data_IF_013449967525
#
_entry.id   IF_013449967525
#
_cell.length_a   1.000
_cell.length_b   1.000
_cell.length_c   1.000
_cell.angle_alpha   90.00
_cell.angle_beta   90.00
_cell.angle_gamma   90.00
#
_symmetry.space_group_name_H-M   'P 1'
#
loop_
_entity.id
_entity.type
_entity.pdbx_description
1 polymer ?
#
# COMPACT_ATOMS: atom_id res chain seq x y z
N UNK A 1 -10.00 4.63 -1.25
CA UNK A 1 -9.38 2.94 -1.30
C UNK A 1 -9.66 2.35 -0.51
N UNK A 2 -9.30 0.85 -0.42
CA UNK A 2 -9.83 0.20 0.72
C UNK A 2 -8.31 -0.61 0.96
N UNK A 3 -7.33 -0.74 2.25
CA UNK A 3 -6.36 -0.90 3.06
C UNK A 3 -6.22 -1.91 1.99
N UNK A 4 -7.20 -2.74 2.06
CA UNK A 4 -6.33 -4.57 1.50
C UNK A 4 -5.60 -4.02 -0.50
N UNK A 5 -6.66 -3.37 -0.89
CA UNK A 5 -6.05 -2.73 -2.66
C UNK A 5 -5.09 -2.10 -2.53
N UNK A 6 -4.52 -1.29 -1.26
CA UNK A 6 -3.42 -0.77 -1.48
C UNK A 6 -2.44 -1.72 -0.93
N UNK A 7 -2.06 -2.24 -0.09
CA UNK A 7 -0.99 -3.27 0.83
C UNK A 7 -1.14 -4.32 -0.49
N UNK A 8 -1.89 -4.75 -1.18
CA UNK A 8 -1.40 -5.52 -2.09
C UNK A 8 -1.37 -5.33 -3.59
N UNK A 9 -1.43 -4.06 -3.92
CA UNK A 9 -0.68 -3.62 -5.13
C UNK A 9 -1.93 -3.31 -6.36
N UNK A 10 -3.03 -3.31 -5.45
CA UNK A 10 -4.28 -3.68 -6.50
C UNK A 10 -4.89 -2.27 -6.93
N UNK A 11 -4.44 -1.22 -6.18
CA UNK A 11 -5.17 0.48 -6.16
C UNK A 11 -5.03 0.66 -7.45
N UNK A 12 -4.01 0.64 -8.55
CA UNK A 12 -4.08 1.64 -9.50
C UNK A 12 -5.01 0.53 -10.87
N UNK A 13 -4.90 -0.25 -10.38
CA UNK A 13 -5.53 -1.35 -11.19
C UNK A 13 -7.29 -0.99 -11.28
N UNK A 14 -7.88 -0.78 -10.14
CA UNK A 14 -8.95 -0.65 -9.59
C UNK A 14 -9.19 1.18 -9.61
N UNK A 15 -8.22 2.19 -9.83
CA UNK A 15 -8.42 3.18 -10.32
C UNK A 15 -8.37 3.68 -11.83
N UNK A 16 -7.84 2.68 -12.62
CA UNK A 16 -7.96 2.89 -14.00
C UNK A 16 -9.24 2.39 -14.31
N UNK A 17 -9.99 0.90 -13.75
CA UNK A 17 -11.14 0.68 -13.77
C UNK A 17 -12.43 1.89 -13.56
N UNK A 18 -12.33 2.58 -12.50
CA UNK A 18 -13.14 3.45 -12.06
C UNK A 18 -13.13 4.58 -13.18
N UNK A 19 -11.74 5.11 -13.69
CA UNK A 19 -11.88 5.74 -14.84
C UNK A 19 -12.27 5.72 -15.78
N UNK A 20 -12.71 4.23 -15.93
CA UNK A 20 -13.22 3.62 -17.31
C UNK A 20 -15.33 4.13 -17.24
N UNK A 21 -15.12 3.76 -15.96
CA UNK A 21 -16.51 3.51 -15.21
C UNK A 21 -17.31 4.93 -15.53
N UNK A 22 -16.53 5.66 -14.99
CA UNK A 22 -16.28 7.51 -15.03
C UNK A 22 -16.58 7.86 -16.01
N UNK A 23 -16.00 7.87 -17.17
CA UNK A 23 -16.19 8.37 -18.82
C UNK A 23 -17.35 7.75 -19.12
N UNK A 24 -17.65 6.21 -19.42
CA UNK A 24 -18.70 6.08 -19.56
C UNK A 24 -20.06 6.69 -19.02
N UNK A 25 -20.14 6.85 -18.11
CA UNK A 25 -20.69 7.19 -17.03
C UNK A 25 -20.87 8.65 -17.77
N UNK A 26 -20.06 9.89 -17.52
CA UNK A 26 -20.15 11.19 -18.46
C UNK A 26 -20.71 11.19 -19.55
N UNK A 27 -20.07 10.57 -20.39
CA UNK A 27 -20.26 10.16 -21.91
C UNK A 27 -22.08 10.27 -22.11
N UNK A 28 -22.86 9.35 -21.05
CA UNK A 28 -23.98 9.15 -21.00
C UNK A 28 -24.91 10.28 -20.43
N UNK A 29 -24.91 11.13 -19.36
CA UNK A 29 -25.30 11.70 -18.80
C UNK A 29 -24.22 12.69 -18.33
N UNK A 30 -23.92 13.91 -19.21
CA UNK A 30 -22.70 15.07 -18.62
C UNK A 30 -23.48 16.09 -17.41
N UNK A 31 -25.20 15.94 -17.47
CA UNK A 31 -25.78 16.86 -16.55
C UNK A 31 -25.85 16.43 -15.08
N UNK A 32 -25.77 15.41 -15.11
CA UNK A 32 -25.47 14.66 -13.79
C UNK A 32 -24.11 14.90 -13.11
N UNK A 33 -22.99 15.73 -13.69
CA UNK A 33 -21.87 15.91 -13.32
C UNK A 33 -21.43 17.51 -13.21
N UNK A 34 -21.24 17.79 -12.41
CA UNK A 34 -21.41 19.45 -12.02
C UNK A 34 -19.41 19.77 -13.02
N UNK A 35 -19.89 20.61 -13.75
CA UNK A 35 -18.77 21.48 -14.04
C UNK A 35 -17.64 20.82 -15.18
N UNK A 36 -17.75 19.30 -14.65
CA UNK A 36 -16.36 18.62 -15.62
C UNK A 36 -16.42 17.53 -15.70
N UNK A 37 -15.69 16.37 -16.60
CA UNK A 37 -15.44 15.43 -16.08
C UNK A 37 -15.26 14.36 -14.98
N UNK A 38 -16.10 13.48 -14.14
CA UNK A 38 -15.54 13.48 -12.91
C UNK A 38 -14.19 12.24 -12.99
N UNK A 39 -13.01 12.47 -12.17
CA UNK A 39 -12.27 11.71 -11.85
C UNK A 39 -12.06 11.02 -10.57
N UNK A 40 -11.60 9.59 -10.83
CA UNK A 40 -11.55 9.01 -9.42
C UNK A 40 -10.91 9.29 -8.09
N UNK A 41 -10.97 8.72 -6.74
CA UNK A 41 -10.15 9.36 -6.14
C UNK A 41 -8.94 8.83 -6.37
N UNK A 42 -7.86 9.90 -5.77
CA UNK A 42 -6.47 9.68 -5.57
C UNK A 42 -6.68 8.31 -4.84
N UNK A 43 -5.37 7.67 -4.79
CA UNK A 43 -4.78 6.74 -4.03
C UNK A 43 -3.84 7.30 -2.95
N UNK A 44 -3.82 6.76 -1.74
CA UNK A 44 -3.21 7.17 -0.72
C UNK A 44 -2.25 6.46 -0.66
N UNK A 45 -0.77 7.38 -0.42
CA UNK A 45 0.50 6.64 -0.14
C UNK A 45 0.56 5.91 0.81
N UNK A 46 -0.18 6.01 1.99
CA UNK A 46 -0.05 5.09 3.01
C UNK A 46 -1.50 4.92 3.48
N UNK A 47 -1.64 3.39 4.43
CA UNK A 47 -3.01 3.44 4.73
C UNK A 47 -2.85 2.94 6.04
N UNK A 48 -3.77 2.70 7.31
CA UNK A 48 -3.04 2.10 8.82
C UNK A 48 -4.59 1.95 9.00
N UNK A 49 -4.44 0.04 9.54
CA UNK A 49 -5.55 -0.04 10.57
C UNK A 49 -5.02 0.21 11.69
N UNK A 50 -3.79 0.29 12.42
CA UNK A 50 -3.38 0.69 13.55
C UNK A 50 -1.71 1.41 13.09
N UNK A 51 -1.66 3.06 13.23
CA UNK A 51 -0.84 3.64 12.67
C UNK A 51 0.58 3.03 14.16
N UNK A 52 1.62 3.15 13.63
CA UNK A 52 2.43 2.79 14.32
C UNK A 52 2.84 4.38 15.30
N UNK A 53 2.88 4.08 16.94
CA UNK A 53 3.57 5.10 17.61
C UNK A 53 4.99 5.58 17.41
N UNK A 54 5.11 6.64 16.86
CA UNK A 54 5.94 7.14 16.82
C UNK A 54 6.75 8.12 18.40
N UNK A 55 7.27 6.20 19.00
CA UNK A 55 7.73 6.95 20.49
C UNK A 55 7.91 5.64 21.29
N UNK A 56 8.40 4.94 20.47
CA UNK A 56 8.79 3.74 21.32
C UNK A 56 9.99 3.33 20.65
N UNK A 57 11.36 3.94 21.31
CA UNK A 57 12.55 3.27 21.57
C UNK A 57 12.41 1.78 22.06
N UNK A 58 12.92 0.29 21.28
CA UNK A 58 12.69 -0.66 21.26
C UNK A 58 13.54 -0.85 23.02
N UNK A 59 12.41 -0.76 23.99
CA UNK A 59 12.98 -1.27 25.12
C UNK A 59 12.89 -2.85 25.09
N UNK A 60 13.92 -3.50 24.43
CA UNK A 60 13.82 -4.70 24.51
C UNK A 60 14.12 -5.63 26.23
N UNK A 61 12.95 -5.47 26.65
CA UNK A 61 12.64 -6.49 27.35
C UNK A 61 12.39 -7.92 27.63
N UNK A 62 13.46 -8.71 27.25
CA UNK A 62 14.06 -9.83 26.97
C UNK A 62 15.49 -10.62 26.93
N UNK A 63 15.77 -10.21 27.81
CA UNK A 63 17.48 -10.54 28.53
C UNK A 63 16.91 -11.72 29.05
N UNK A 64 16.73 -13.12 28.40
CA UNK A 64 17.13 -14.23 29.34
C UNK A 64 18.03 -14.55 29.32
N UNK A 65 18.77 -14.93 29.91
CA UNK A 65 20.52 -14.94 30.13
C UNK A 65 20.82 -15.90 29.22
N UNK A 66 22.11 -15.95 28.61
CA UNK A 66 23.11 -16.75 28.18
C UNK A 66 22.80 -18.28 27.38
N UNK A 67 23.19 -17.85 26.44
CA UNK A 67 23.82 -19.15 25.55
C UNK A 67 24.01 -19.07 23.92
N UNK A 68 24.99 -19.04 23.84
CA UNK A 68 25.44 -17.99 22.49
C UNK A 68 25.05 -19.23 20.79
N UNK A 69 24.92 -17.99 20.18
CA UNK A 69 25.38 -18.48 18.44
C UNK A 69 25.04 -17.49 17.78
N UNK A 70 26.62 -16.93 17.18
CA UNK A 70 26.45 -15.88 16.11
C UNK A 70 26.35 -16.98 14.90
N UNK A 71 25.25 -15.88 14.21
CA UNK A 71 24.44 -16.21 12.73
C UNK A 71 24.80 -15.29 11.53
N UNK A 72 25.94 -15.39 11.10
CA UNK A 72 26.73 -14.65 10.33
C UNK A 72 26.08 -14.91 8.86
N UNK A 73 24.41 -14.60 8.35
CA UNK A 73 23.72 -14.60 7.22
C UNK A 73 24.80 -14.09 6.51
N UNK A 74 25.83 -15.06 5.08
CA UNK A 74 26.43 -14.84 4.47
C UNK A 74 25.20 -14.69 3.34
N UNK A 75 24.89 -13.16 2.19
CA UNK A 75 24.24 -13.42 1.27
C UNK A 75 25.37 -13.05 0.34
N UNK A 76 25.94 -14.33 -0.58
CA UNK A 76 26.38 -14.47 -1.86
C UNK A 76 26.02 -15.58 -2.60
N UNK A 77 24.97 -15.65 -3.34
CA UNK A 77 24.59 -16.23 -4.33
C UNK A 77 24.56 -15.66 -5.91
N UNK A 78 25.68 -16.14 -6.44
CA UNK A 78 26.06 -16.97 -7.23
C UNK A 78 25.16 -16.64 -8.88
N UNK A 79 25.94 -16.21 -9.59
CA UNK A 79 25.80 -15.91 -10.53
C UNK A 79 25.67 -17.36 -11.77
N UNK A 80 24.91 -17.40 -12.77
CA UNK A 80 25.04 -19.29 -12.91
C UNK A 80 25.12 -18.30 -14.40
N UNK A 81 26.29 -19.66 -15.18
CA UNK A 81 26.66 -19.76 -16.74
C UNK A 81 25.77 -19.55 -17.65
#
# INVERSE_FOLDING_TARGET
MTPISVHYGYAEVLRARRQKVLKAAFEKHPERFVKKMPEPPVIPDRVWINPPKLGNTIETEGEVQQSGKEIELSLTGLVSK
#
